data_IF_653803898742
#
_entry.id   IF_653803898742
#
_cell.length_a   1.000
_cell.length_b   1.000
_cell.length_c   1.000
_cell.angle_alpha   90.00
_cell.angle_beta   90.00
_cell.angle_gamma   90.00
#
_symmetry.space_group_name_H-M   'P 1'
#
loop_
_entity.id
_entity.type
_entity.pdbx_description
1 polymer ?
#
# COMPACT_ATOMS: atom_id res chain seq x y z
N UNK A 1 -8.41 -10.18 -2.66
CA UNK A 1 -6.68 -9.96 -2.04
C UNK A 1 -6.80 -9.87 -0.67
N UNK A 2 -5.89 -11.05 0.39
CA UNK A 2 -6.24 -10.78 1.69
C UNK A 2 -4.37 -10.22 2.10
N UNK A 3 -3.37 -10.61 1.13
CA UNK A 3 -2.84 -9.58 1.72
C UNK A 3 -1.46 -9.60 0.28
N UNK A 4 -0.90 -8.75 0.31
CA UNK A 4 -0.16 -8.04 -0.98
C UNK A 4 1.15 -7.99 -0.31
N UNK A 5 2.24 -8.19 -0.66
CA UNK A 5 3.89 -7.48 -0.53
C UNK A 5 4.01 -6.67 -1.69
N UNK A 6 4.45 -5.40 -1.48
CA UNK A 6 5.36 -4.42 -2.34
C UNK A 6 6.69 -4.73 -2.71
N UNK A 7 7.47 -4.97 -3.24
CA UNK A 7 8.95 -4.92 -3.05
C UNK A 7 8.77 -4.73 -4.94
N UNK A 8 9.02 -3.40 -5.12
CA UNK A 8 9.06 -2.41 -6.73
C UNK A 8 10.21 -1.36 -6.51
N UNK A 9 10.77 -0.89 -5.24
CA UNK A 9 11.56 0.19 -5.16
C UNK A 9 10.94 1.49 -6.15
N UNK A 10 9.91 1.42 -6.88
CA UNK A 10 9.39 2.47 -8.05
C UNK A 10 8.28 3.22 -7.62
N UNK A 11 8.35 4.50 -7.59
CA UNK A 11 6.73 4.73 -7.90
C UNK A 11 6.00 4.56 -8.81
N UNK A 12 6.00 4.09 -10.43
CA UNK A 12 5.60 3.42 -11.60
C UNK A 12 4.89 2.46 -11.35
N UNK A 13 6.01 1.50 -11.09
CA UNK A 13 5.22 0.14 -10.49
C UNK A 13 4.54 0.14 -9.44
N UNK A 14 5.13 0.89 -8.65
CA UNK A 14 3.53 0.46 -7.78
C UNK A 14 2.24 1.24 -7.97
N UNK A 15 2.56 2.00 -8.39
CA UNK A 15 1.18 2.69 -9.38
C UNK A 15 0.33 1.21 -9.94
N UNK A 16 1.18 0.48 -10.38
CA UNK A 16 0.44 -0.40 -11.40
C UNK A 16 -0.12 -1.13 -10.88
N UNK A 17 1.11 -1.96 -9.29
CA UNK A 17 -0.16 -2.74 -8.76
C UNK A 17 -1.44 -2.05 -8.08
N UNK A 18 -1.59 -0.83 -8.02
CA UNK A 18 -3.05 -0.37 -7.22
C UNK A 18 -3.71 -0.61 -8.25
N UNK A 19 -3.44 0.15 -9.81
CA UNK A 19 -4.43 -0.18 -10.81
C UNK A 19 -4.66 -1.26 -10.63
N UNK A 20 -4.06 -2.29 -10.99
CA UNK A 20 -4.30 -4.18 -11.37
C UNK A 20 -4.76 -4.60 -10.29
N UNK A 21 -4.69 -3.91 -8.99
CA UNK A 21 -4.99 -4.64 -7.51
C UNK A 21 -6.01 -3.96 -6.64
N UNK A 22 -6.26 -2.75 -6.75
CA UNK A 22 -6.81 -1.91 -5.67
C UNK A 22 -8.27 -2.30 -5.80
N UNK A 23 -8.96 -2.75 -6.76
CA UNK A 23 -10.42 -2.91 -6.71
C UNK A 23 -10.64 -4.51 -6.22
N UNK A 24 -9.92 -5.29 -5.78
CA UNK A 24 -9.60 -6.77 -5.09
C UNK A 24 -8.66 -6.70 -3.65
N UNK A 25 -8.29 -5.58 -3.26
CA UNK A 25 -8.13 -5.32 -1.62
C UNK A 25 -9.19 -5.15 -0.69
N UNK A 26 -9.74 -5.96 -0.30
CA UNK A 26 -10.93 -6.41 0.78
C UNK A 26 -10.25 -5.78 1.84
N UNK A 27 -11.48 -5.68 2.73
CA UNK A 27 -11.37 -5.48 4.23
C UNK A 27 -10.76 -6.26 5.52
N UNK A 28 -9.80 -6.00 5.66
CA UNK A 28 -8.69 -7.08 6.75
C UNK A 28 -7.41 -6.99 6.30
N UNK A 29 -7.31 -7.15 4.51
CA UNK A 29 -6.15 -7.42 3.83
C UNK A 29 -5.03 -6.55 4.47
N UNK A 30 -3.86 -7.00 4.47
CA UNK A 30 -2.46 -6.88 4.77
C UNK A 30 -1.87 -6.69 3.70
N UNK A 31 -1.28 -5.27 3.90
CA UNK A 31 -0.51 -4.51 2.84
C UNK A 31 1.43 -4.47 2.80
N UNK A 32 1.66 -5.12 2.97
CA UNK A 32 3.51 -5.03 3.23
C UNK A 32 4.32 -4.37 2.36
N UNK A 33 4.90 -3.43 2.73
CA UNK A 33 5.68 -2.62 1.95
C UNK A 33 6.97 -3.07 2.38
N UNK A 34 8.08 -3.19 1.33
CA UNK A 34 9.93 -3.61 1.38
C UNK A 34 10.29 -2.10 1.54
N UNK A 35 10.44 -1.62 0.57
CA UNK A 35 10.86 0.30 0.69
C UNK A 35 9.93 1.20 0.91
N UNK A 36 9.17 1.69 2.05
CA UNK A 36 8.14 2.45 2.06
C UNK A 36 8.78 3.69 2.91
N UNK A 37 10.04 3.73 3.96
CA UNK A 37 10.45 5.21 4.60
C UNK A 37 11.72 4.65 4.78
N UNK A 38 12.95 5.62 5.77
CA UNK A 38 13.96 5.77 6.04
C UNK A 38 14.93 5.58 5.07
N UNK A 39 15.12 6.08 3.86
CA UNK A 39 15.90 6.46 2.87
C UNK A 39 15.46 7.83 2.25
N UNK A 40 16.65 8.59 1.81
CA UNK A 40 16.42 9.70 0.62
C UNK A 40 15.33 9.79 -0.33
N UNK A 41 14.28 10.42 -0.27
CA UNK A 41 13.38 11.09 -1.41
C UNK A 41 12.18 9.96 -0.92
N UNK A 42 11.71 8.80 -0.37
CA UNK A 42 11.07 7.78 -0.14
C UNK A 42 9.20 8.26 -0.05
N UNK A 43 9.37 9.68 0.18
CA UNK A 43 8.11 10.07 0.32
C UNK A 43 7.69 10.41 -1.52
N UNK A 44 8.59 9.99 -2.44
CA UNK A 44 8.45 10.14 -4.07
C UNK A 44 7.87 8.64 -4.36
N UNK A 45 8.19 7.58 -3.68
CA UNK A 45 8.55 6.07 -4.14
C UNK A 45 6.87 5.31 -3.63
N UNK A 46 6.80 4.20 -3.23
CA UNK A 46 6.03 3.44 -2.64
C UNK A 46 4.51 4.03 -2.09
N UNK A 47 5.25 5.04 -0.83
CA UNK A 47 4.61 5.94 -0.18
C UNK A 47 3.87 6.80 -1.02
N UNK A 48 4.23 7.62 -1.97
CA UNK A 48 3.48 8.35 -2.60
C UNK A 48 2.46 7.47 -3.82
N UNK A 49 2.69 6.59 -3.99
CA UNK A 49 1.80 5.47 -4.71
C UNK A 49 0.53 5.16 -3.76
N UNK A 50 1.07 5.10 -2.66
CA UNK A 50 -0.32 4.61 -1.86
C UNK A 50 -0.66 5.25 -1.56
N UNK A 51 0.12 6.86 -0.94
CA UNK A 51 -1.16 8.01 -0.51
C UNK A 51 -1.99 8.01 -1.75
N UNK A 52 -1.40 8.49 -2.91
CA UNK A 52 -2.68 8.89 -4.12
C UNK A 52 -3.25 7.51 -4.46
N UNK A 53 -3.47 6.36 -4.22
CA UNK A 53 -4.36 5.16 -4.10
C UNK A 53 -5.11 5.68 -3.06
N UNK A 54 -4.87 5.89 -2.12
CA UNK A 54 -5.64 5.92 -0.47
C UNK A 54 -6.98 7.37 -0.64
N UNK A 55 -6.04 7.94 -1.05
CA UNK A 55 -6.93 9.93 -1.95
C UNK A 55 -7.78 9.09 -2.82
N UNK A 56 -7.51 8.67 -3.94
CA UNK A 56 -8.34 8.12 -4.78
C UNK A 56 -9.66 7.59 -4.80
N UNK A 57 -9.36 6.20 -4.00
CA UNK A 57 -9.90 5.25 -3.45
C UNK A 57 -10.94 5.77 -2.60
N UNK A 58 -10.49 6.48 -1.56
CA UNK A 58 -11.31 6.52 -0.28
C UNK A 58 -11.04 5.27 0.94
N UNK A 59 -10.12 4.38 0.75
CA UNK A 59 -9.05 3.38 1.34
C UNK A 59 -9.04 3.91 2.74
N UNK A 60 -9.80 3.58 3.50
CA UNK A 60 -9.00 3.54 5.22
C UNK A 60 -7.93 2.59 5.53
N UNK A 61 -7.20 2.65 5.92
CA UNK A 61 -5.93 2.07 6.74
C UNK A 61 -5.58 2.28 8.11
N UNK A 62 -5.11 1.42 8.54
CA UNK A 62 -3.73 1.68 9.84
C UNK A 62 -2.82 1.10 9.46
N UNK A 63 -1.70 1.99 10.00
CA UNK A 63 -0.23 0.99 10.13
C UNK A 63 -0.54 -0.22 11.70
N UNK A 64 -0.01 -1.22 11.04
CA UNK A 64 0.03 -2.02 12.08
C UNK A 64 1.53 -2.69 12.60
N UNK A 65 2.64 -2.42 12.22
CA UNK A 65 3.60 -2.71 12.25
C UNK A 65 5.40 -1.73 10.87
N UNK A 66 5.75 -1.69 12.08
CA UNK A 66 7.44 -0.99 11.15
C UNK A 66 8.67 -1.38 11.35
N UNK A 67 9.54 -1.42 10.79
CA UNK A 67 11.03 -2.04 10.81
C UNK A 67 11.96 -0.76 11.41
N UNK A 68 12.40 -0.49 12.47
CA UNK A 68 13.05 0.44 12.91
C UNK A 68 14.25 1.15 12.73
N UNK A 69 14.64 0.11 12.11
CA UNK A 69 16.09 0.50 11.44
C UNK A 69 16.11 -0.03 9.99
N UNK A 70 14.69 -0.37 9.51
CA UNK A 70 14.87 -1.07 8.03
C UNK A 70 13.77 -0.12 6.96
N UNK A 71 12.93 -0.46 6.31
CA UNK A 71 12.40 0.47 5.37
C UNK A 71 10.88 0.01 5.23
N UNK A 72 10.65 -1.49 6.01
CA UNK A 72 9.68 -1.96 5.62
C UNK A 72 8.25 -1.45 6.66
N UNK A 73 7.12 -1.44 6.30
CA UNK A 73 5.42 -1.05 6.64
C UNK A 73 4.92 -1.85 6.34
N UNK A 74 3.86 -2.84 7.41
CA UNK A 74 2.94 -3.50 7.54
C UNK A 74 1.30 -2.27 7.77
N UNK A 75 0.29 -2.16 6.83
CA UNK A 75 -0.45 -1.52 6.96
C UNK A 75 -1.74 -2.71 6.95
N UNK A 76 -3.11 -2.31 7.74
CA UNK A 76 -3.99 -3.47 7.24
C UNK A 76 -5.37 -2.09 6.84
N UNK A 77 -5.68 -2.93 5.43
CA UNK A 77 -6.90 -1.93 4.98
C UNK A 77 -8.41 -2.46 5.94
N UNK A 78 -8.60 -1.22 6.16
CA UNK A 78 -9.89 -1.12 7.56
C UNK A 78 -10.87 -1.14 6.42
N UNK A 79 -11.23 -0.09 5.32
CA UNK A 79 -12.38 -0.37 4.90
C UNK A 79 -11.94 -0.12 3.19
N UNK A 80 -12.21 -0.47 2.01
CA UNK A 80 -11.93 0.35 0.78
C UNK A 80 -12.85 0.02 -0.30
N UNK A 81 -13.73 1.36 -0.42
CA UNK A 81 -15.10 1.48 -1.29
C UNK A 81 -15.18 0.61 -2.61
N UNK A 82 -13.79 0.58 -3.32
CA UNK A 82 -13.65 0.00 -4.51
C UNK A 82 -14.02 -1.45 -4.79
N UNK A 83 -13.49 -1.78 -3.22
CA UNK A 83 -13.65 -3.53 -3.73
C UNK A 83 -15.52 -4.33 -3.68
N UNK A 84 -15.28 -4.36 -5.02
CA UNK A 84 -16.82 -5.29 -5.14
C UNK A 84 -16.82 -6.83 -4.78
N UNK A 85 -17.21 -7.57 -4.12
CA UNK A 85 -17.48 -8.73 -4.09
C UNK A 85 -18.10 -9.33 -5.19
N UNK A 86 -16.67 -10.47 -6.15
CA UNK A 86 -17.64 -10.99 -7.60
C UNK A 86 -18.39 -12.14 -7.09
#
# INVERSE_FOLDING_TARGET
VSFLHVDCDLYSSTVTIFDALGTRLQSGAIILFDEYYNFPRWQQHEHKAFQEFVQTSGTRYEYIAYSVTGQQVAVRVLDNPLFTAQ
#
